data_IF_107206489422
#
_entry.id   IF_107206489422
#
_cell.length_a   1.000
_cell.length_b   1.000
_cell.length_c   1.000
_cell.angle_alpha   90.00
_cell.angle_beta   90.00
_cell.angle_gamma   90.00
#
_symmetry.space_group_name_H-M   'P 1'
#
loop_
_entity.id
_entity.type
_entity.pdbx_description
1 polymer ?
#
# COMPACT_ATOMS: atom_id res chain seq x y z
N UNK A 1 14.15 26.27 1.50
CA UNK A 1 14.94 24.76 1.61
C UNK A 1 15.19 24.08 3.06
N UNK A 2 14.02 22.98 2.56
CA UNK A 2 13.67 22.33 4.06
C UNK A 2 14.12 21.08 3.85
N UNK A 3 15.33 20.32 4.36
CA UNK A 3 15.73 19.12 4.43
C UNK A 3 14.74 17.92 4.50
N UNK A 4 14.60 16.78 4.10
CA UNK A 4 14.26 15.74 4.05
C UNK A 4 14.51 14.84 4.95
N UNK A 5 14.82 14.60 5.80
CA UNK A 5 15.85 13.67 7.16
C UNK A 5 15.31 12.40 6.75
N UNK A 6 16.19 11.24 5.63
CA UNK A 6 15.64 9.98 5.98
C UNK A 6 16.41 9.09 6.83
N UNK A 7 15.50 8.63 7.53
CA UNK A 7 15.99 8.10 9.21
C UNK A 7 16.03 6.35 8.40
N UNK A 8 17.62 6.11 8.56
CA UNK A 8 18.18 4.98 8.28
C UNK A 8 18.31 4.38 9.17
N UNK A 9 17.63 3.25 9.80
CA UNK A 9 18.24 2.46 11.52
C UNK A 9 17.47 1.07 10.69
N UNK A 10 18.67 -0.02 10.37
CA UNK A 10 18.40 -1.12 10.79
C UNK A 10 18.84 -2.01 9.59
N UNK A 11 20.15 -2.52 9.08
CA UNK A 11 21.02 -3.02 8.47
C UNK A 11 21.81 -4.34 9.36
N UNK A 12 21.87 -5.27 9.55
CA UNK A 12 22.73 -6.04 10.58
C UNK A 12 23.32 -5.85 11.19
N UNK A 13 23.85 -6.83 12.72
CA UNK A 13 24.76 -7.05 13.31
C UNK A 13 24.45 -8.58 14.15
N UNK A 14 24.84 -9.44 14.12
CA UNK A 14 24.65 -10.42 14.64
C UNK A 14 25.51 -11.14 15.84
N UNK A 15 25.50 -10.67 17.41
CA UNK A 15 26.54 -11.10 17.95
C UNK A 15 25.53 -11.31 18.95
N UNK A 16 26.27 -13.00 19.71
CA UNK A 16 25.14 -13.52 20.52
C UNK A 16 26.06 -13.07 21.71
N UNK A 17 25.14 -12.72 22.97
CA UNK A 17 25.45 -12.72 24.26
C UNK A 17 24.40 -12.66 25.27
N UNK A 18 24.17 -13.84 25.67
CA UNK A 18 23.64 -14.53 26.89
C UNK A 18 23.42 -13.13 28.07
N UNK A 19 22.45 -12.84 28.30
CA UNK A 19 21.90 -12.14 29.11
C UNK A 19 20.35 -12.61 30.37
N UNK A 20 20.38 -12.78 31.38
CA UNK A 20 19.23 -13.56 32.11
C UNK A 20 18.15 -13.03 31.76
N UNK A 21 17.05 -14.36 31.87
CA UNK A 21 15.68 -14.00 32.05
C UNK A 21 15.04 -12.94 32.80
N UNK A 22 14.48 -11.81 32.09
CA UNK A 22 13.66 -11.39 33.57
C UNK A 22 12.70 -11.91 34.17
N UNK A 23 12.68 -12.05 35.26
CA UNK A 23 11.27 -12.52 36.28
C UNK A 23 10.30 -12.23 36.07
N UNK A 24 9.02 -13.33 36.10
CA UNK A 24 7.96 -12.87 35.68
C UNK A 24 7.23 -11.62 36.96
N UNK A 25 7.10 -10.46 36.08
CA UNK A 25 5.83 -9.92 36.52
C UNK A 25 4.58 -10.39 36.15
N UNK A 26 3.69 -11.01 36.88
CA UNK A 26 1.97 -10.77 36.73
C UNK A 26 1.37 -9.84 36.39
N UNK A 27 1.86 -9.11 35.18
CA UNK A 27 1.23 -8.54 34.45
C UNK A 27 0.05 -9.41 33.51
N UNK A 28 -1.16 -8.93 34.21
CA UNK A 28 -2.43 -9.39 33.67
C UNK A 28 -2.87 -8.60 32.20
N UNK A 29 -2.37 -9.31 31.20
CA UNK A 29 -2.40 -8.98 30.08
C UNK A 29 -3.75 -8.64 29.67
N UNK A 30 -4.51 -7.44 29.83
CA UNK A 30 -5.55 -6.65 29.52
C UNK A 30 -5.65 -7.06 27.85
N UNK A 31 -6.55 -7.72 27.49
CA UNK A 31 -6.67 -7.67 25.74
C UNK A 31 -7.16 -6.71 25.92
N UNK A 32 -6.52 -5.70 24.80
CA UNK A 32 -6.80 -4.28 24.95
C UNK A 32 -8.22 -4.51 23.83
N UNK A 33 -9.50 -4.69 24.62
CA UNK A 33 -10.31 -4.61 23.01
C UNK A 33 -10.22 -3.13 21.81
N UNK A 34 -10.31 -4.26 20.76
CA UNK A 34 -10.35 -3.48 19.59
C UNK A 34 -11.20 -2.01 19.61
N UNK A 35 -12.02 -1.56 20.68
CA UNK A 35 -12.73 0.00 20.84
C UNK A 35 -11.40 0.57 21.00
N UNK A 36 -10.95 -0.21 22.42
CA UNK A 36 -9.83 0.76 22.97
C UNK A 36 -8.47 1.28 22.28
N UNK A 37 -8.33 0.23 21.48
CA UNK A 37 -7.13 0.91 20.58
C UNK A 37 -7.27 1.24 19.48
N UNK A 38 -8.05 1.96 19.12
CA UNK A 38 -9.07 2.65 17.70
C UNK A 38 -9.46 3.83 18.17
N UNK A 39 -9.55 3.98 19.70
CA UNK A 39 -10.66 5.12 20.04
C UNK A 39 -11.94 5.65 19.39
N UNK A 40 -12.68 4.73 19.33
CA UNK A 40 -13.78 4.59 18.51
C UNK A 40 -14.58 5.40 19.41
N UNK A 41 -15.62 6.45 19.12
CA UNK A 41 -16.45 7.17 20.66
C UNK A 41 -17.20 5.58 20.91
N UNK A 42 -17.38 6.43 22.35
CA UNK A 42 -18.26 5.07 23.40
C UNK A 42 -19.67 5.35 22.85
N UNK A 43 -20.20 3.74 22.07
CA UNK A 43 -21.63 3.72 21.82
C UNK A 43 -22.38 4.75 22.57
N UNK A 44 -23.27 5.76 22.03
CA UNK A 44 -23.96 6.71 22.84
C UNK A 44 -25.23 5.36 23.88
N UNK A 45 -25.90 5.92 24.95
CA UNK A 45 -27.08 4.98 25.52
C UNK A 45 -28.23 4.75 24.38
N UNK A 46 -28.88 3.64 24.36
CA UNK A 46 -29.88 3.68 23.26
C UNK A 46 -29.41 3.21 22.18
N UNK A 47 -27.76 3.40 21.65
CA UNK A 47 -27.61 2.95 20.06
C UNK A 47 -28.05 1.62 19.95
N UNK A 48 -28.97 1.56 18.66
CA UNK A 48 -29.95 0.49 18.14
C UNK A 48 -28.55 -0.22 17.12
N UNK A 49 -27.98 -1.40 17.63
CA UNK A 49 -27.23 -1.90 16.57
C UNK A 49 -27.94 -3.37 15.77
N UNK A 50 -28.01 -3.91 14.57
CA UNK A 50 -26.88 -3.17 13.61
C UNK A 50 -28.11 -2.56 12.38
N UNK A 51 -27.54 -2.07 11.82
CA UNK A 51 -28.24 -1.60 10.55
C UNK A 51 -29.20 -2.61 9.79
N UNK A 52 -28.75 -3.63 10.06
CA UNK A 52 -29.08 -4.86 9.07
C UNK A 52 -29.56 -6.11 10.48
N UNK A 53 -30.44 -6.01 11.20
CA UNK A 53 -29.99 -6.54 12.75
C UNK A 53 -30.22 -8.29 12.46
N UNK A 54 -31.01 -8.56 11.21
CA UNK A 54 -31.56 -9.76 11.05
C UNK A 54 -30.60 -10.37 9.97
N UNK A 55 -30.55 -11.58 9.67
CA UNK A 55 -29.59 -12.47 8.43
C UNK A 55 -30.75 -12.12 7.10
N UNK A 56 -32.02 -12.09 7.77
CA UNK A 56 -33.32 -11.56 6.50
C UNK A 56 -32.73 -10.52 5.99
N UNK A 57 -32.79 -9.33 6.61
CA UNK A 57 -32.22 -7.80 6.55
C UNK A 57 -31.33 -7.77 5.39
N UNK A 58 -30.04 -8.54 5.94
CA UNK A 58 -28.92 -8.41 5.07
C UNK A 58 -29.18 -8.51 3.93
N UNK A 59 -29.59 -9.83 3.69
CA UNK A 59 -29.58 -10.83 2.72
C UNK A 59 -30.65 -10.12 1.27
N UNK A 60 -31.65 -9.29 2.11
CA UNK A 60 -32.27 -8.06 1.26
C UNK A 60 -31.39 -7.78 0.42
N UNK A 61 -30.43 -6.78 1.72
CA UNK A 61 -29.46 -5.40 0.66
C UNK A 61 -28.67 -5.81 0.18
N UNK A 62 -27.81 -7.98 0.50
CA UNK A 62 -27.21 -7.92 -0.52
C UNK A 62 -28.00 -8.31 -1.92
N UNK A 63 -29.23 -8.60 -1.86
CA UNK A 63 -29.94 -9.12 -3.20
C UNK A 63 -29.81 -7.14 -4.06
N UNK A 64 -30.25 -6.61 -3.34
CA UNK A 64 -30.26 -5.06 -4.13
C UNK A 64 -29.25 -4.43 -4.52
N UNK A 65 -27.97 -4.56 -3.48
CA UNK A 65 -26.53 -4.89 -4.28
C UNK A 65 -26.19 -5.52 -5.28
N UNK A 66 -26.59 -6.72 -5.34
CA UNK A 66 -26.34 -7.34 -6.34
C UNK A 66 -26.74 -6.97 -7.78
N UNK A 67 -28.57 -6.08 -8.04
CA UNK A 67 -29.11 -6.08 -8.28
C UNK A 67 -28.83 -4.56 -8.82
N UNK A 68 -28.17 -3.62 -8.43
CA UNK A 68 -27.53 -2.04 -8.81
C UNK A 68 -27.15 -2.27 -9.55
N UNK A 69 -27.34 -1.03 -11.22
CA UNK A 69 -27.04 -0.86 -12.31
C UNK A 69 -25.50 -0.23 -11.98
N UNK A 70 -25.57 0.61 -10.96
CA UNK A 70 -23.92 1.27 -10.69
C UNK A 70 -23.07 0.58 -10.21
N UNK A 71 -23.42 -0.21 -9.54
CA UNK A 71 -22.68 -1.59 -8.77
C UNK A 71 -21.64 -3.00 -9.92
N UNK A 72 -21.08 -2.87 -10.27
CA UNK A 72 -20.43 -3.82 -11.46
C UNK A 72 -19.67 -5.28 -10.10
N UNK A 73 -19.74 -6.12 -10.51
CA UNK A 73 -19.06 -6.97 -9.55
C UNK A 73 -17.18 -6.64 -10.04
N UNK A 74 -16.37 -7.00 -9.43
CA UNK A 74 -15.36 -6.67 -9.58
C UNK A 74 -14.93 -7.76 -11.19
N UNK A 75 -15.16 -8.97 -10.90
CA UNK A 75 -14.40 -9.60 -11.72
C UNK A 75 -15.35 -9.63 -13.47
N UNK A 76 -16.79 -8.26 -13.33
CA UNK A 76 -17.09 -8.10 -14.57
C UNK A 76 -16.66 -6.82 -15.05
N UNK A 77 -15.60 -6.21 -14.76
CA UNK A 77 -15.45 -5.13 -15.42
C UNK A 77 -14.65 -5.03 -16.08
N UNK A 78 -14.51 -5.70 -18.01
CA UNK A 78 -14.02 -5.65 -19.03
C UNK A 78 -12.07 -4.80 -18.65
N UNK A 79 -11.48 -5.36 -18.25
CA UNK A 79 -10.05 -4.83 -18.23
C UNK A 79 -9.45 -4.75 -16.71
N UNK A 80 -10.00 -5.73 -16.14
CA UNK A 80 -9.35 -5.84 -15.25
C UNK A 80 -7.71 -6.43 -15.43
N UNK A 81 -7.17 -6.86 -16.71
CA UNK A 81 -6.55 -7.08 -17.37
C UNK A 81 -5.86 -6.07 -18.19
N UNK A 82 -7.06 -4.96 -18.55
CA UNK A 82 -6.20 -4.00 -19.81
C UNK A 82 -7.36 -2.75 -19.44
N UNK A 83 -7.42 -1.67 -18.75
CA UNK A 83 -6.97 0.05 -18.76
C UNK A 83 -8.99 0.21 -19.72
N UNK A 84 -9.42 0.51 -18.39
CA UNK A 84 -10.81 1.24 -18.61
C UNK A 84 -10.40 2.69 -17.45
N UNK A 85 -11.83 3.73 -18.34
CA UNK A 85 -11.14 5.20 -18.13
C UNK A 85 -10.84 5.27 -16.14
N UNK A 86 -10.38 6.17 -15.36
CA UNK A 86 -10.15 5.60 -14.08
C UNK A 86 -9.24 4.71 -13.44
N UNK A 87 -8.70 3.65 -14.65
CA UNK A 87 -7.52 2.90 -14.54
C UNK A 87 -6.43 3.79 -14.97
N UNK A 88 -5.63 3.82 -13.42
CA UNK A 88 -3.90 4.06 -13.94
C UNK A 88 -3.86 2.90 -14.49
N UNK A 89 -2.92 3.04 -15.80
CA UNK A 89 -2.88 2.09 -16.73
C UNK A 89 -1.88 1.57 -15.90
N UNK A 90 -2.08 0.51 -15.45
CA UNK A 90 -1.43 -0.70 -14.16
C UNK A 90 -0.27 -1.00 -15.87
N UNK A 91 0.96 -0.62 -15.74
CA UNK A 91 1.80 -1.29 -16.84
C UNK A 91 2.19 -2.32 -16.00
N UNK A 92 2.13 -3.52 -16.91
CA UNK A 92 3.10 -4.74 -16.21
C UNK A 92 4.18 -4.16 -15.81
N UNK A 93 4.08 -4.45 -13.91
CA UNK A 93 5.05 -3.90 -13.37
C UNK A 93 6.74 -4.22 -14.18
N UNK A 94 7.27 -2.94 -14.32
CA UNK A 94 8.50 -2.87 -15.00
C UNK A 94 9.85 -2.44 -14.01
N UNK A 95 10.39 -3.57 -13.75
CA UNK A 95 11.72 -3.37 -13.01
C UNK A 95 11.93 -1.61 -12.81
N UNK A 96 12.34 -1.31 -11.77
CA UNK A 96 13.51 0.09 -12.29
C UNK A 96 14.53 0.10 -10.62
N UNK A 97 15.18 0.81 -11.02
CA UNK A 97 16.24 1.12 -10.81
C UNK A 97 15.90 2.60 -9.59
N UNK A 98 16.70 2.80 -8.17
CA UNK A 98 16.43 4.08 -7.80
C UNK A 98 17.76 4.28 -7.43
N UNK A 99 18.67 5.16 -7.81
CA UNK A 99 19.98 5.64 -7.88
C UNK A 99 19.71 7.44 -7.06
N UNK A 100 20.36 7.21 -5.95
CA UNK A 100 20.83 8.10 -4.95
C UNK A 100 22.27 8.86 -5.56
N UNK A 101 22.05 10.28 -5.82
CA UNK A 101 23.11 10.75 -6.17
C UNK A 101 24.32 11.04 -4.96
N UNK A 102 25.49 10.55 -4.99
CA UNK A 102 25.98 11.13 -3.66
C UNK A 102 26.01 12.77 -3.55
N UNK A 103 25.76 12.96 -2.47
CA UNK A 103 26.71 14.37 -1.88
C UNK A 103 25.01 15.37 -2.21
N UNK A 104 24.09 14.94 -2.76
CA UNK A 104 23.05 15.85 -3.65
C UNK A 104 21.99 15.96 -3.05
N UNK A 105 21.51 14.29 -2.53
CA UNK A 105 20.19 14.03 -1.62
C UNK A 105 19.14 13.42 -3.09
N UNK A 106 19.32 13.74 -4.29
CA UNK A 106 18.57 13.83 -5.56
C UNK A 106 18.42 12.16 -5.65
N UNK A 107 17.14 11.66 -5.94
CA UNK A 107 16.67 10.14 -6.51
C UNK A 107 16.45 10.19 -7.72
N UNK A 108 16.73 9.04 -8.62
CA UNK A 108 16.81 9.29 -9.48
C UNK A 108 15.98 7.79 -9.98
N UNK A 109 14.66 7.87 -10.49
CA UNK A 109 14.06 6.75 -11.36
C UNK A 109 14.87 5.91 -12.73
N UNK A 110 15.56 5.16 -12.77
CA UNK A 110 16.36 4.70 -13.96
C UNK A 110 15.77 3.42 -14.09
N UNK A 111 14.97 3.20 -15.91
CA UNK A 111 14.82 2.17 -16.59
C UNK A 111 15.73 1.35 -17.30
N UNK A 112 16.28 -0.07 -16.95
CA UNK A 112 17.35 -0.64 -17.24
C UNK A 112 16.85 -0.81 -18.40
N UNK A 113 15.89 -0.69 -19.17
CA UNK A 113 15.43 -0.72 -20.54
C UNK A 113 14.97 0.16 -21.50
N UNK A 114 15.04 0.30 -22.53
CA UNK A 114 14.20 1.40 -23.53
C UNK A 114 13.38 0.32 -23.62
N UNK A 115 11.74 0.51 -22.39
CA UNK A 115 10.25 0.56 -22.85
C UNK A 115 9.46 1.14 -23.98
N UNK A 116 8.28 1.10 -23.35
CA UNK A 116 7.18 2.30 -24.43
C UNK A 116 7.07 3.40 -24.15
N UNK A 117 7.86 3.82 -23.06
CA UNK A 117 8.06 5.48 -22.44
C UNK A 117 9.44 6.01 -23.13
N UNK A 118 8.99 7.41 -23.11
CA UNK A 118 9.82 7.98 -23.99
C UNK A 118 11.45 8.59 -23.15
N UNK A 119 11.72 8.17 -21.85
CA UNK A 119 12.71 8.30 -20.59
C UNK A 119 12.91 6.82 -20.13
N UNK A 120 14.29 7.32 -20.20
CA UNK A 120 14.97 6.02 -19.55
C UNK A 120 15.76 6.77 -18.38
N UNK A 121 15.44 7.71 -17.83
CA UNK A 121 15.84 8.06 -16.50
C UNK A 121 14.98 9.77 -15.96
N UNK A 122 14.63 9.90 -14.76
CA UNK A 122 14.04 10.44 -14.16
C UNK A 122 14.39 11.53 -13.15
N UNK A 123 14.62 12.18 -12.86
CA UNK A 123 14.62 12.87 -10.93
C UNK A 123 13.13 12.53 -10.49
N UNK A 124 12.88 11.95 -9.42
CA UNK A 124 12.21 12.33 -8.49
C UNK A 124 12.08 13.87 -7.82
N UNK A 125 10.93 14.21 -8.21
CA UNK A 125 10.77 15.92 -7.80
C UNK A 125 10.40 15.85 -6.25
N UNK A 126 9.33 14.91 -6.11
CA UNK A 126 8.16 14.97 -4.85
C UNK A 126 7.55 13.64 -4.89
N UNK A 127 7.60 13.23 -3.89
CA UNK A 127 6.43 12.18 -3.50
C UNK A 127 4.98 13.02 -2.90
N UNK A 128 3.89 12.47 -3.54
CA UNK A 128 2.59 12.91 -3.12
C UNK A 128 1.92 11.88 -2.32
N UNK A 129 2.10 10.72 -2.84
CA UNK A 129 1.34 9.73 -1.83
C UNK A 129 2.55 8.68 -1.56
N UNK A 130 2.13 8.07 -0.66
CA UNK A 130 2.73 6.74 -0.07
C UNK A 130 1.53 5.79 0.38
N UNK A 131 1.20 4.64 0.38
CA UNK A 131 0.49 3.46 0.54
C UNK A 131 1.05 2.18 0.63
N UNK A 132 0.51 0.90 1.11
CA UNK A 132 0.45 -0.06 1.62
C UNK A 132 -0.73 -1.08 0.58
N UNK A 133 -0.13 -2.11 -0.38
CA UNK A 133 -1.10 -2.68 -0.77
C UNK A 133 -0.60 -3.82 -0.47
N UNK A 134 -2.00 -4.16 -0.12
CA UNK A 134 -1.75 -5.83 0.17
C UNK A 134 -3.15 -6.55 -0.62
N UNK A 135 -2.54 -7.84 -1.45
CA UNK A 135 -3.81 -8.68 -1.75
C UNK A 135 -3.56 -10.30 -1.73
N UNK A 136 -4.52 -10.82 -2.41
CA UNK A 136 -4.46 -11.98 -2.42
C UNK A 136 -4.07 -12.66 -0.80
N UNK A 137 -4.36 -12.02 0.67
CA UNK A 137 -3.39 -12.03 1.48
C UNK A 137 -4.32 -13.40 2.77
N UNK A 138 -5.26 -14.11 1.92
CA UNK A 138 -5.50 -15.11 2.22
C UNK A 138 -4.84 -16.48 1.05
N UNK A 139 -3.93 -16.21 0.65
CA UNK A 139 -3.31 -17.69 -1.02
C UNK A 139 -2.05 -16.88 -0.15
N UNK A 140 -0.76 -17.76 0.71
CA UNK A 140 0.47 -17.06 1.17
C UNK A 140 1.24 -17.60 -0.14
N UNK A 141 1.10 -18.28 -1.02
CA UNK A 141 1.86 -18.42 -2.23
C UNK A 141 1.86 -17.14 -3.75
N UNK A 142 0.62 -16.63 -3.16
CA UNK A 142 -0.12 -15.32 -4.61
C UNK A 142 -0.17 -14.17 -3.45
N UNK A 143 0.62 -14.66 -2.09
CA UNK A 143 0.30 -12.96 -0.90
C UNK A 143 1.21 -12.09 -2.03
N UNK A 144 0.27 -10.76 -2.02
CA UNK A 144 1.63 -9.39 -2.25
C UNK A 144 1.37 -8.33 -1.68
N UNK A 145 2.35 -8.42 -0.68
CA UNK A 145 2.89 -6.98 -0.04
C UNK A 145 3.63 -6.11 0.03
N UNK A 146 3.23 -5.07 -0.81
CA UNK A 146 4.20 -3.85 -0.86
C UNK A 146 3.93 -2.50 -0.81
N UNK A 147 4.89 -1.82 -0.93
CA UNK A 147 4.86 -0.36 -0.30
C UNK A 147 4.48 0.47 -1.87
N UNK A 148 3.70 1.46 -1.99
CA UNK A 148 3.10 2.04 -3.39
C UNK A 148 3.54 3.25 -2.67
N UNK A 149 4.33 4.44 -3.60
CA UNK A 149 4.70 5.69 -3.40
C UNK A 149 4.09 6.13 -4.98
N UNK A 150 3.25 7.40 -4.79
CA UNK A 150 3.13 7.98 -5.87
C UNK A 150 4.06 9.35 -6.11
N UNK A 151 4.82 9.36 -7.46
CA UNK A 151 6.10 10.32 -7.06
C UNK A 151 5.99 11.40 -8.39
N UNK A 152 6.11 12.85 -8.43
CA UNK A 152 6.35 13.77 -9.27
C UNK A 152 7.96 13.57 -9.78
N UNK A 153 7.52 13.22 -11.23
CA UNK A 153 9.15 13.10 -11.55
C UNK A 153 9.63 14.65 -12.31
N UNK A 154 10.68 14.75 -12.48
CA UNK A 154 11.51 15.81 -13.57
C UNK A 154 10.49 15.76 -15.17
N UNK A 155 10.35 16.73 -15.91
CA UNK A 155 9.41 17.17 -16.51
C UNK A 155 7.77 17.08 -16.58
N UNK A 156 7.42 16.98 -15.61
CA UNK A 156 6.14 17.17 -14.99
C UNK A 156 4.87 15.60 -14.70
N UNK A 157 5.29 14.60 -15.11
CA UNK A 157 4.65 13.72 -15.24
C UNK A 157 4.63 12.75 -13.76
N UNK A 158 3.46 11.81 -13.34
CA UNK A 158 3.52 11.33 -12.09
C UNK A 158 3.24 9.46 -12.38
N UNK A 159 4.18 9.20 -11.74
CA UNK A 159 4.11 7.87 -11.27
C UNK A 159 4.00 7.10 -10.30
N UNK A 160 3.92 5.87 -10.25
CA UNK A 160 3.36 5.16 -9.25
C UNK A 160 4.58 3.85 -9.04
N UNK A 161 5.41 4.20 -8.35
CA UNK A 161 6.56 3.18 -7.82
C UNK A 161 6.35 2.01 -6.61
N UNK A 162 6.28 0.88 -6.77
CA UNK A 162 6.43 0.47 -5.85
C UNK A 162 8.08 -0.87 -5.57
N UNK A 163 7.79 -0.70 -3.97
CA UNK A 163 8.89 -1.23 -2.99
C UNK A 163 8.17 -2.64 -2.90
N UNK A 164 8.66 -3.56 -3.62
CA UNK A 164 8.45 -5.03 -2.68
C UNK A 164 8.89 -5.54 -1.55
N UNK A 165 8.97 -6.42 -0.91
CA UNK A 165 9.45 -7.27 0.59
C UNK A 165 11.02 -7.23 0.62
N UNK A 166 11.17 -7.89 -1.18
CA UNK A 166 12.61 -8.33 -1.61
C UNK A 166 13.25 -6.80 -1.50
N UNK A 167 13.30 -5.38 -1.53
CA UNK A 167 13.73 -4.55 -1.62
C UNK A 167 13.60 -4.42 -2.89
N UNK A 168 13.32 -4.53 -3.69
CA UNK A 168 13.15 -4.95 -5.21
C UNK A 168 12.23 -3.59 -5.81
N UNK A 169 12.40 -2.59 -7.09
CA UNK A 169 11.44 -1.66 -7.08
C UNK A 169 11.17 -1.55 -8.60
N UNK A 170 10.08 -1.31 -8.60
CA UNK A 170 9.24 -1.51 -9.84
C UNK A 170 7.75 -0.14 -10.17
N UNK A 171 8.07 0.29 -11.83
CA UNK A 171 7.23 1.08 -12.16
C UNK A 171 5.63 0.49 -12.74
N UNK A 172 4.61 0.75 -11.76
CA UNK A 172 3.40 0.33 -11.80
C UNK A 172 2.35 0.53 -12.70
N UNK A 173 2.58 2.06 -12.49
CA UNK A 173 1.63 2.46 -12.97
C UNK A 173 2.26 4.00 -13.40
N UNK A 174 1.77 4.27 -14.97
CA UNK A 174 2.09 6.17 -15.53
C UNK A 174 0.57 6.48 -14.99
N UNK A 175 0.75 8.06 -14.47
CA UNK A 175 -1.01 8.49 -14.25
C UNK A 175 -1.46 9.15 -15.16
N UNK A 176 -0.39 9.99 -15.76
CA UNK A 176 -0.78 11.12 -17.50
C UNK A 176 -2.31 11.88 -17.02
#
# INVERSE_FOLDING_TARGET
>A
MTGILLDTGGFLDPTMGQVAAPQARGGRLMEATVSEIHDYPLRPPGFAEPLFPTPDSRREVAKHLACAPWLSRASELPGLTRGGVGSTARLRAERVELKRQPGSGIVEVVRPRAGRCSWRRRRVVEVVARWREVRLWWDEDASVDRRLFRVVVSGGGTVDLALERTGRWFLVGVVD
#
